data_IF_921042074703
#
_entry.id   IF_921042074703
#
_cell.length_a   1.000
_cell.length_b   1.000
_cell.length_c   1.000
_cell.angle_alpha   90.00
_cell.angle_beta   90.00
_cell.angle_gamma   90.00
#
_symmetry.space_group_name_H-M   'P 1'
#
loop_
_entity.id
_entity.type
_entity.pdbx_description
1 polymer ?
#
# COMPACT_ATOMS: atom_id res chain seq x y z
N UNK A 1 -53.02 3.98 37.87
CA UNK A 1 -52.91 3.38 37.11
C UNK A 1 -51.70 4.12 36.38
N UNK A 2 -50.98 5.08 36.96
CA UNK A 2 -49.37 5.53 36.38
C UNK A 2 -48.77 5.10 36.92
N UNK A 3 -48.35 4.53 38.10
CA UNK A 3 -47.56 3.60 38.48
C UNK A 3 -47.13 2.35 37.66
N UNK A 4 -48.28 1.63 37.04
CA UNK A 4 -48.46 0.37 36.17
C UNK A 4 -47.50 0.92 34.99
N UNK A 5 -48.05 1.83 34.19
CA UNK A 5 -47.22 2.74 33.18
C UNK A 5 -45.85 2.80 33.39
N UNK A 6 -45.39 3.43 34.50
CA UNK A 6 -44.05 3.49 34.32
C UNK A 6 -43.08 2.67 34.79
N UNK A 7 -44.04 1.11 35.17
CA UNK A 7 -43.28 0.09 35.47
C UNK A 7 -43.21 -0.45 34.22
N UNK A 8 -44.23 0.02 33.21
CA UNK A 8 -43.95 -1.14 31.51
C UNK A 8 -42.86 -0.22 30.83
N UNK A 9 -42.64 1.05 30.87
CA UNK A 9 -41.49 2.02 29.96
C UNK A 9 -40.13 1.25 30.96
N UNK A 10 -39.62 0.85 32.19
CA UNK A 10 -38.53 0.68 32.57
C UNK A 10 -38.66 -0.43 31.97
N UNK A 11 -39.56 -1.35 31.84
CA UNK A 11 -39.14 -2.63 31.25
C UNK A 11 -38.62 -2.02 29.57
N UNK A 12 -39.41 -1.42 29.34
CA UNK A 12 -38.80 -1.21 27.75
C UNK A 12 -37.80 -0.63 27.13
N UNK A 13 -37.53 0.24 28.25
CA UNK A 13 -35.95 0.92 28.34
C UNK A 13 -34.73 -0.06 28.23
N UNK A 14 -35.10 -0.80 29.56
CA UNK A 14 -34.35 -2.17 29.92
C UNK A 14 -34.01 -3.20 28.77
N UNK A 15 -35.13 -3.22 27.93
CA UNK A 15 -35.02 -4.54 26.77
C UNK A 15 -34.47 -3.48 26.11
N UNK A 16 -34.70 -2.47 25.64
CA UNK A 16 -34.36 -1.98 24.34
C UNK A 16 -32.54 -1.59 24.56
N UNK A 17 -32.18 -1.73 25.68
CA UNK A 17 -30.66 -1.90 26.20
C UNK A 17 -29.79 -2.88 25.73
N UNK A 18 -30.84 -3.76 26.57
CA UNK A 18 -29.87 -5.36 26.54
C UNK A 18 -30.01 -5.52 24.77
N UNK A 19 -30.64 -5.41 23.96
CA UNK A 19 -31.35 -5.64 22.48
C UNK A 19 -30.19 -5.06 21.58
N UNK A 20 -29.73 -3.66 22.03
CA UNK A 20 -28.22 -2.75 21.21
C UNK A 20 -27.27 -3.82 21.85
N UNK A 21 -26.83 -4.06 23.38
CA UNK A 21 -25.90 -4.45 23.73
C UNK A 21 -25.83 -5.98 22.90
N UNK A 22 -26.88 -6.64 22.72
CA UNK A 22 -26.89 -8.46 21.67
C UNK A 22 -26.61 -7.81 20.39
N UNK A 23 -27.02 -7.03 20.02
CA UNK A 23 -26.24 -6.37 18.48
C UNK A 23 -24.99 -5.85 18.15
N UNK A 24 -24.38 -5.30 19.71
CA UNK A 24 -22.99 -4.97 19.51
C UNK A 24 -21.44 -6.09 19.97
N UNK A 25 -22.46 -7.06 20.61
CA UNK A 25 -22.13 -8.68 20.93
C UNK A 25 -21.66 -8.81 19.42
N UNK A 26 -22.75 -9.41 18.63
CA UNK A 26 -22.78 -10.31 17.55
C UNK A 26 -21.88 -9.26 16.42
N UNK A 27 -22.06 -7.44 15.93
CA UNK A 27 -21.16 -7.12 15.15
C UNK A 27 -19.65 -7.10 15.68
N UNK A 28 -19.35 -7.22 16.75
CA UNK A 28 -18.14 -7.37 17.41
C UNK A 28 -17.72 -9.05 16.71
N UNK A 29 -17.99 -10.09 17.08
CA UNK A 29 -17.72 -10.99 17.39
C UNK A 29 -17.66 -11.12 15.56
N UNK A 30 -18.44 -11.27 14.69
CA UNK A 30 -18.46 -10.65 13.04
C UNK A 30 -17.27 -10.13 12.39
N UNK A 31 -16.80 -8.72 13.47
CA UNK A 31 -15.82 -8.04 12.83
C UNK A 31 -14.41 -8.86 13.03
N UNK A 32 -14.38 -9.22 14.38
CA UNK A 32 -13.26 -10.12 14.98
C UNK A 32 -12.97 -11.23 14.18
N UNK A 33 -14.09 -12.21 13.86
CA UNK A 33 -14.18 -13.37 12.79
C UNK A 33 -13.81 -12.75 11.43
N UNK A 34 -13.93 -11.77 10.85
CA UNK A 34 -13.55 -11.05 9.68
C UNK A 34 -12.03 -10.58 9.71
N UNK A 35 -11.95 -10.29 10.69
CA UNK A 35 -10.59 -9.46 11.02
C UNK A 35 -9.16 -10.64 11.17
N UNK A 36 -9.98 -12.18 11.88
CA UNK A 36 -9.16 -13.41 11.77
C UNK A 36 -8.93 -14.28 10.33
N UNK A 37 -10.09 -13.87 9.47
CA UNK A 37 -10.25 -14.72 8.62
C UNK A 37 -9.44 -13.87 7.13
N UNK A 38 -9.46 -12.39 7.80
CA UNK A 38 -8.47 -11.26 6.69
C UNK A 38 -7.19 -12.11 6.83
N UNK A 39 -6.55 -12.18 6.02
CA UNK A 39 -4.94 -11.99 6.06
C UNK A 39 -4.32 -10.66 5.97
N UNK A 40 -4.83 -10.14 7.02
CA UNK A 40 -4.16 -9.13 8.09
C UNK A 40 -2.99 -9.63 9.16
N UNK A 41 -3.10 -10.84 8.94
CA UNK A 41 -1.73 -11.05 9.42
C UNK A 41 -0.53 -10.34 8.60
N UNK A 42 0.31 -10.23 9.66
CA UNK A 42 1.24 -9.03 9.66
C UNK A 42 2.02 -9.46 8.55
N UNK A 43 2.43 -8.71 7.57
CA UNK A 43 2.61 -8.95 6.02
C UNK A 43 4.25 -9.91 5.97
N UNK A 44 4.44 -11.24 5.42
CA UNK A 44 5.86 -11.87 5.63
C UNK A 44 7.08 -11.30 5.70
N UNK A 45 7.92 -11.65 6.49
CA UNK A 45 8.98 -10.94 7.13
C UNK A 45 9.77 -10.24 6.15
N UNK A 46 9.88 -10.72 5.09
CA UNK A 46 10.83 -10.75 3.99
C UNK A 46 10.29 -9.21 3.35
N UNK A 47 8.80 -9.28 3.24
CA UNK A 47 8.02 -8.06 2.54
C UNK A 47 8.39 -6.67 3.69
N UNK A 48 8.27 -7.31 4.86
CA UNK A 48 8.51 -5.99 6.11
C UNK A 48 9.83 -5.20 5.94
N UNK A 49 10.97 -6.27 6.06
CA UNK A 49 12.01 -5.40 5.39
C UNK A 49 12.43 -4.87 3.86
N UNK A 50 11.78 -5.52 3.35
CA UNK A 50 11.48 -4.29 2.27
C UNK A 50 10.91 -3.23 2.29
N UNK A 51 9.62 -2.74 2.66
CA UNK A 51 8.82 -1.99 3.28
C UNK A 51 9.90 -0.79 3.78
N UNK A 52 10.11 -1.24 4.81
CA UNK A 52 11.38 -0.84 5.82
C UNK A 52 12.49 0.17 4.71
N UNK A 53 12.57 -0.86 4.28
CA UNK A 53 14.28 -0.20 3.06
C UNK A 53 13.73 1.09 2.29
N UNK A 54 12.31 0.95 1.84
CA UNK A 54 11.47 1.79 0.89
C UNK A 54 11.00 3.18 1.35
N UNK A 55 10.76 2.64 2.42
CA UNK A 55 10.16 4.05 3.91
C UNK A 55 11.31 4.88 4.56
N UNK A 56 12.80 4.13 4.44
CA UNK A 56 14.06 5.13 4.94
C UNK A 56 14.01 5.96 4.35
N UNK A 57 13.98 7.41 5.14
CA UNK A 57 14.13 9.12 4.83
C UNK A 57 15.44 8.90 4.22
N UNK A 58 15.63 8.66 3.01
CA UNK A 58 16.87 8.95 2.73
C UNK A 58 17.44 9.84 1.40
N UNK A 59 16.11 10.71 1.14
CA UNK A 59 16.37 11.37 0.13
C UNK A 59 16.51 11.15 -1.37
N UNK A 60 16.82 9.60 -1.11
CA UNK A 60 16.84 8.55 -2.37
C UNK A 60 15.72 8.89 -3.06
N UNK A 61 15.20 9.12 -4.63
CA UNK A 61 14.35 8.61 -5.26
C UNK A 61 13.95 7.05 -5.36
N UNK A 62 13.30 6.91 -5.83
CA UNK A 62 12.72 5.46 -5.97
C UNK A 62 13.68 4.11 -6.74
N UNK A 63 13.96 4.53 -7.62
CA UNK A 63 14.69 3.50 -8.37
C UNK A 63 16.47 3.83 -8.21
N UNK A 64 16.69 4.20 -7.09
CA UNK A 64 17.80 4.19 -6.93
C UNK A 64 17.95 3.69 -5.04
N UNK A 65 16.92 3.35 -4.62
CA UNK A 65 16.73 2.91 -3.35
C UNK A 65 16.89 1.71 -2.91
N UNK A 66 17.09 0.57 -4.11
CA UNK A 66 17.18 -0.78 -3.93
C UNK A 66 18.62 -0.75 -4.16
N UNK A 67 19.41 -0.22 -4.02
CA UNK A 67 21.18 -0.25 -3.42
C UNK A 67 21.64 0.11 -4.52
N UNK A 68 22.97 -0.77 -4.47
CA UNK A 68 24.15 -0.81 -5.69
C UNK A 68 23.62 -1.14 -7.10
N UNK A 69 22.86 -2.33 -7.11
CA UNK A 69 22.82 -2.67 -8.06
C UNK A 69 21.84 -2.11 -8.97
N UNK A 70 21.06 -1.12 -8.47
CA UNK A 70 20.00 -0.16 -9.07
C UNK A 70 20.81 0.62 -9.54
N UNK A 71 21.82 1.16 -9.09
CA UNK A 71 22.81 2.43 -9.18
C UNK A 71 23.21 2.20 -10.67
N UNK A 72 23.90 0.76 -10.43
CA UNK A 72 24.56 0.00 -11.46
C UNK A 72 24.03 -0.10 -12.89
N UNK A 73 22.60 -0.38 -12.41
CA UNK A 73 22.10 -0.79 -14.03
C UNK A 73 21.69 0.77 -14.49
N UNK A 74 21.17 1.70 -13.15
CA UNK A 74 20.80 3.11 -13.96
C UNK A 74 22.14 3.53 -15.04
N UNK A 75 23.17 3.45 -14.15
CA UNK A 75 24.09 3.82 -15.22
C UNK A 75 24.94 3.22 -16.37
N UNK A 76 24.66 1.74 -16.04
CA UNK A 76 24.67 1.20 -17.36
C UNK A 76 23.87 1.58 -18.60
N UNK A 77 22.57 1.68 -17.94
CA UNK A 77 21.49 2.17 -19.36
C UNK A 77 21.74 3.80 -19.78
N UNK A 78 22.49 4.70 -19.18
CA UNK A 78 22.51 6.05 -19.10
C UNK A 78 23.80 5.65 -20.45
N UNK A 79 24.59 4.86 -20.17
CA UNK A 79 26.06 4.77 -20.91
C UNK A 79 25.59 4.23 -21.83
N UNK A 80 24.71 3.09 -22.11
CA UNK A 80 24.35 2.70 -23.60
C UNK A 80 23.46 3.48 -24.23
N UNK A 81 22.79 4.59 -23.95
CA UNK A 81 21.65 5.15 -24.65
C UNK A 81 22.67 6.11 -25.40
N UNK A 82 23.80 6.77 -24.34
CA UNK A 82 24.50 7.98 -24.84
C UNK A 82 25.69 7.72 -25.78
N UNK A 83 26.04 6.22 -25.98
CA UNK A 83 26.39 5.47 -27.25
C UNK A 83 26.02 5.34 -28.19
N UNK A 84 24.48 4.98 -28.08
CA UNK A 84 23.15 4.80 -29.25
C UNK A 84 23.06 5.67 -29.65
N UNK A 85 23.21 7.42 -29.03
CA UNK A 85 22.88 8.64 -29.38
C UNK A 85 23.64 9.35 -30.35
N UNK A 86 25.03 8.84 -30.04
CA UNK A 86 25.96 9.24 -30.58
C UNK A 86 26.47 8.69 -31.99
N UNK A 87 26.19 7.70 -32.06
CA UNK A 87 26.47 6.89 -32.75
C UNK A 87 25.27 6.73 -33.79
N UNK A 88 23.91 6.84 -33.63
CA UNK A 88 22.90 7.10 -34.64
C UNK A 88 22.83 8.47 -35.15
N UNK A 89 23.51 9.74 -34.20
CA UNK A 89 24.03 10.91 -34.82
C UNK A 89 24.95 10.68 -36.42
N UNK A 90 25.97 10.10 -35.71
CA UNK A 90 27.01 10.02 -36.73
C UNK A 90 26.60 9.06 -38.03
N UNK A 91 26.18 8.42 -38.05
CA UNK A 91 25.06 7.83 -38.76
C UNK A 91 24.10 8.47 -39.77
N UNK A 92 23.12 9.09 -39.08
CA UNK A 92 22.07 9.98 -39.75
C UNK A 92 23.36 11.07 -40.52
N UNK A 93 24.62 11.74 -39.79
CA UNK A 93 25.01 12.81 -40.48
C UNK A 93 26.03 12.29 -41.95
N UNK A 94 26.61 11.11 -41.83
CA UNK A 94 27.26 10.14 -43.17
C UNK A 94 26.09 10.12 -43.87
N UNK A 95 25.01 9.79 -43.99
CA UNK A 95 24.18 9.76 -44.75
C UNK A 95 23.43 11.17 -44.72
N UNK A 96 23.30 11.77 -44.61
CA UNK A 96 22.57 13.37 -44.83
C UNK A 96 23.87 13.75 -46.00
N UNK A 97 25.50 13.73 -45.69
CA UNK A 97 26.09 14.08 -46.37
C UNK A 97 25.70 13.47 -48.13
N UNK A 98 25.51 13.83 -48.88
CA UNK A 98 25.83 13.55 -50.09
C UNK A 98 27.42 13.01 -50.36
N UNK A 99 27.51 12.13 -50.80
CA UNK A 99 28.45 11.13 -51.16
C UNK A 99 28.43 11.65 -52.44
N UNK A 100 29.97 12.68 -52.97
CA UNK A 100 30.09 12.92 -54.08
C UNK A 100 30.64 11.87 -55.06
#
# INVERSE_FOLDING_TARGET
MVLKLYRIASKVVTLNSILRNAERRVLLNTFHKARSNSTAAWPPPKLLKRFSLFQMDNNLPVHLKGGFSDKMLYNSTVVLIGIGLIDGFYTLLTMAKKKA
#
